data_IF_181954526839
#
_entry.id   IF_181954526839
#
_cell.length_a   1.000
_cell.length_b   1.000
_cell.length_c   1.000
_cell.angle_alpha   90.00
_cell.angle_beta   90.00
_cell.angle_gamma   90.00
#
_symmetry.space_group_name_H-M   'P 1'
#
loop_
_entity.id
_entity.type
_entity.pdbx_description
1 polymer ?
#
# COMPACT_ATOMS: atom_id res chain seq x y z
N UNK A 1 -9.75 -5.95 4.50
CA UNK A 1 -8.76 -5.79 5.04
C UNK A 1 -7.74 -6.57 5.10
N UNK A 2 -6.81 -6.42 4.32
CA UNK A 2 -5.38 -6.98 4.60
C UNK A 2 -4.41 -7.01 5.01
N UNK A 3 -3.21 -7.64 5.78
CA UNK A 3 -2.30 -7.00 6.36
C UNK A 3 -1.04 -7.27 6.40
N UNK A 4 0.15 -6.89 5.91
CA UNK A 4 1.27 -7.97 6.11
C UNK A 4 2.38 -7.03 6.84
N UNK A 5 2.49 -7.82 8.05
CA UNK A 5 3.54 -7.70 9.11
C UNK A 5 5.08 -7.74 8.82
N UNK A 6 5.75 -6.07 9.24
CA UNK A 6 6.76 -5.45 8.95
C UNK A 6 7.35 -5.50 10.30
N UNK A 7 6.61 -5.42 10.88
CA UNK A 7 7.55 -5.51 12.31
C UNK A 7 6.43 -6.65 13.03
N UNK A 8 6.49 -8.07 13.20
CA UNK A 8 5.99 -9.05 13.74
C UNK A 8 5.89 -9.23 15.16
N UNK A 9 7.34 -9.08 15.82
CA UNK A 9 7.17 -8.51 17.18
C UNK A 9 6.50 -7.61 17.89
N UNK A 10 6.48 -6.69 17.34
CA UNK A 10 5.83 -5.58 18.26
C UNK A 10 4.62 -5.46 17.80
N UNK A 11 3.86 -6.18 16.85
CA UNK A 11 2.57 -6.40 16.24
C UNK A 11 2.05 -7.82 17.63
N UNK A 12 2.98 -8.36 17.83
CA UNK A 12 2.55 -9.29 18.78
C UNK A 12 2.24 -8.78 20.17
N UNK A 13 3.49 -7.84 20.99
CA UNK A 13 3.56 -7.39 21.70
C UNK A 13 2.79 -6.36 22.34
N UNK A 14 1.90 -5.91 21.38
CA UNK A 14 1.16 -4.65 21.22
C UNK A 14 -0.38 -5.52 21.07
N UNK A 15 -0.58 -6.95 21.02
CA UNK A 15 -1.43 -7.74 20.71
C UNK A 15 -1.98 -7.41 19.64
N UNK A 16 -1.85 -6.84 18.52
CA UNK A 16 -2.16 -6.89 17.22
C UNK A 16 -2.89 -8.49 16.58
N UNK A 17 -1.84 -8.78 16.56
CA UNK A 17 -1.32 -10.62 16.46
C UNK A 17 -1.44 -11.46 18.04
N UNK A 18 -2.17 -12.50 17.93
CA UNK A 18 -2.11 -13.43 18.71
C UNK A 18 -0.49 -14.04 18.97
N UNK A 19 0.03 -13.59 19.87
CA UNK A 19 1.06 -14.76 20.36
C UNK A 19 0.53 -16.40 20.46
N UNK A 20 1.60 -17.27 19.72
CA UNK A 20 1.05 -18.72 20.00
C UNK A 20 2.68 -19.00 19.66
N UNK A 21 2.72 -20.67 19.37
CA UNK A 21 3.99 -21.47 19.04
C UNK A 21 4.74 -21.28 18.10
N UNK A 22 4.17 -20.55 16.90
CA UNK A 22 4.47 -20.33 15.63
C UNK A 22 5.40 -18.92 15.91
N UNK A 23 5.38 -18.40 17.12
CA UNK A 23 6.00 -17.16 16.74
C UNK A 23 7.27 -16.58 16.32
N UNK A 24 8.22 -17.90 16.73
CA UNK A 24 9.61 -17.70 15.53
C UNK A 24 9.94 -17.93 14.60
N UNK A 25 8.72 -18.78 14.27
CA UNK A 25 8.45 -19.13 12.64
C UNK A 25 7.83 -18.36 11.59
N UNK A 26 6.85 -17.65 12.06
CA UNK A 26 5.79 -16.30 11.88
C UNK A 26 6.97 -14.91 11.99
N UNK A 27 8.02 -15.12 12.42
CA UNK A 27 8.78 -13.96 12.51
C UNK A 27 9.84 -13.92 11.40
N UNK A 28 10.21 -15.44 11.78
CA UNK A 28 10.95 -15.74 10.13
C UNK A 28 10.69 -15.63 8.66
N UNK A 29 9.55 -16.02 8.81
CA UNK A 29 8.67 -16.01 7.73
C UNK A 29 8.06 -14.50 7.24
N UNK A 30 7.98 -13.57 8.06
CA UNK A 30 7.57 -12.45 7.54
C UNK A 30 9.01 -11.17 7.33
N UNK A 31 10.12 -11.94 7.69
CA UNK A 31 11.22 -11.00 7.01
C UNK A 31 11.23 -10.78 5.70
N UNK A 32 11.10 -9.49 5.19
CA UNK A 32 11.70 -8.81 3.72
C UNK A 32 13.11 -8.44 3.95
N UNK A 33 13.50 -8.34 2.43
CA UNK A 33 15.16 -7.73 2.05
C UNK A 33 15.35 -6.44 2.92
N UNK A 34 16.54 -5.95 2.86
CA UNK A 34 17.34 -4.45 2.79
C UNK A 34 17.00 -3.84 1.70
N UNK A 35 17.17 -4.07 1.01
CA UNK A 35 17.11 -3.51 -0.82
C UNK A 35 15.67 -3.63 -1.34
N UNK A 36 14.87 -3.38 -2.67
CA UNK A 36 14.08 -2.93 -3.31
C UNK A 36 14.99 -3.62 -4.25
N UNK A 37 13.87 -4.76 -4.84
CA UNK A 37 14.44 -5.27 -6.04
C UNK A 37 14.28 -4.45 -7.47
N UNK A 38 13.16 -3.95 -7.78
CA UNK A 38 12.84 -3.30 -9.26
C UNK A 38 13.39 -2.39 -9.84
N UNK A 39 14.64 -2.70 -10.39
CA UNK A 39 15.92 -1.84 -11.27
C UNK A 39 15.09 -0.33 -11.27
N UNK A 40 15.44 0.61 -10.41
CA UNK A 40 14.60 2.43 -11.23
C UNK A 40 13.45 2.91 -10.30
N UNK A 41 12.91 1.81 -9.17
CA UNK A 41 12.40 2.12 -7.86
C UNK A 41 12.85 3.02 -7.35
N UNK A 42 12.10 4.26 -7.00
CA UNK A 42 12.53 5.56 -6.30
C UNK A 42 11.25 6.26 -6.04
N UNK A 43 11.77 7.29 -4.91
CA UNK A 43 10.95 8.06 -4.37
C UNK A 43 10.51 9.16 -5.61
N UNK A 44 9.10 9.37 -6.08
CA UNK A 44 8.59 10.49 -6.63
C UNK A 44 9.17 11.30 -6.35
N UNK A 45 9.82 12.81 -7.74
CA UNK A 45 9.80 13.80 -7.52
C UNK A 45 8.47 14.08 -8.17
N UNK A 46 8.05 15.58 -7.34
CA UNK A 46 6.85 16.42 -7.43
C UNK A 46 6.69 17.10 -8.54
N UNK A 47 7.32 17.31 -9.36
CA UNK A 47 7.62 17.48 -11.10
C UNK A 47 7.16 16.01 -11.99
N UNK A 48 7.51 14.94 -11.59
CA UNK A 48 6.77 13.76 -11.92
C UNK A 48 5.36 13.62 -11.70
N UNK A 49 4.92 13.86 -11.07
CA UNK A 49 3.01 13.75 -10.99
C UNK A 49 2.38 13.93 -12.31
N UNK A 50 2.96 14.91 -12.81
CA UNK A 50 2.46 15.16 -14.27
C UNK A 50 2.48 14.11 -15.21
N UNK A 51 3.29 13.13 -14.95
CA UNK A 51 4.10 12.14 -15.90
C UNK A 51 2.71 10.74 -15.35
N UNK A 52 2.79 10.61 -13.72
CA UNK A 52 1.75 9.63 -13.00
C UNK A 52 0.37 10.08 -13.30
N UNK A 53 0.59 11.20 -13.94
CA UNK A 53 -1.75 10.99 -13.17
C UNK A 53 -2.22 10.68 -14.88
N UNK A 54 -2.05 10.64 -15.91
CA UNK A 54 -2.04 9.90 -16.99
C UNK A 54 -2.48 9.04 -17.13
N UNK A 55 -1.07 8.27 -16.56
CA UNK A 55 -1.54 6.76 -16.47
C UNK A 55 -2.14 6.38 -14.96
N UNK A 56 -2.18 6.86 -14.32
CA UNK A 56 -3.03 6.63 -13.50
C UNK A 56 -4.78 6.72 -13.32
N UNK A 57 -4.86 7.98 -13.82
CA UNK A 57 -6.32 8.14 -14.75
C UNK A 57 -6.61 7.00 -15.81
N UNK A 58 -5.46 6.69 -16.77
CA UNK A 58 -6.19 5.54 -17.23
C UNK A 58 -6.18 4.37 -16.65
N UNK A 59 -5.68 3.72 -15.55
CA UNK A 59 -5.36 2.50 -14.72
C UNK A 59 -7.13 2.72 -14.09
N UNK A 60 -6.95 4.05 -13.46
CA UNK A 60 -8.59 3.96 -12.93
C UNK A 60 -9.90 3.60 -13.69
N UNK A 61 -10.10 4.48 -14.75
CA UNK A 61 -10.96 4.37 -15.46
C UNK A 61 -11.49 2.74 -16.07
N UNK A 62 -10.85 1.71 -16.12
CA UNK A 62 -11.00 0.15 -16.16
C UNK A 62 -11.76 -0.49 -15.07
N UNK A 63 -11.85 0.50 -13.75
CA UNK A 63 -13.26 0.11 -12.59
C UNK A 63 -14.62 0.73 -12.74
N UNK A 64 -15.29 0.23 -12.27
CA UNK A 64 -16.66 0.64 -12.22
C UNK A 64 -17.13 2.41 -11.33
N UNK A 65 -15.99 2.29 -10.35
CA UNK A 65 -16.47 3.02 -9.27
C UNK A 65 -14.76 3.23 -9.19
N UNK A 66 -14.33 4.61 -9.37
CA UNK A 66 -13.29 5.36 -9.19
C UNK A 66 -13.01 6.83 -8.97
N UNK A 67 -11.84 7.63 -7.81
CA UNK A 67 -12.27 8.68 -8.06
C UNK A 67 -11.56 9.24 -9.57
N UNK A 68 -12.15 10.39 -9.84
CA UNK A 68 -11.57 10.92 -11.65
C UNK A 68 -10.93 12.23 -10.88
N UNK A 69 -9.47 12.14 -10.47
CA UNK A 69 -8.54 13.29 -10.29
C UNK A 69 -8.66 14.39 -11.02
N UNK A 70 -8.51 15.67 -10.93
CA UNK A 70 -7.69 16.21 -11.76
C UNK A 70 -6.29 16.12 -11.49
N UNK A 71 -5.75 17.42 -12.31
CA UNK A 71 -4.19 17.20 -11.86
C UNK A 71 -3.61 18.20 -10.77
N UNK A 72 -4.51 18.73 -10.26
CA UNK A 72 -4.52 19.43 -9.01
C UNK A 72 -4.81 18.25 -7.74
N UNK A 73 -5.74 17.42 -7.28
CA UNK A 73 -5.99 16.94 -6.74
C UNK A 73 -4.76 15.45 -7.19
N UNK A 74 -4.42 14.89 -8.17
CA UNK A 74 -3.16 14.66 -8.32
C UNK A 74 -1.95 14.53 -7.29
N UNK A 75 -1.52 16.11 -7.58
CA UNK A 75 -0.40 16.72 -7.32
C UNK A 75 -0.54 17.08 -5.43
N UNK A 76 -2.04 17.01 -5.15
CA UNK A 76 -1.92 17.39 -3.61
C UNK A 76 -1.96 15.64 -2.98
N UNK A 77 -2.79 14.84 -3.54
CA UNK A 77 -2.72 13.41 -3.09
C UNK A 77 -1.24 12.80 -3.22
N UNK A 78 -0.95 12.72 -4.22
CA UNK A 78 0.40 11.42 -4.72
C UNK A 78 1.50 12.11 -4.68
N UNK A 79 1.53 13.78 -4.04
CA UNK A 79 3.22 14.08 -3.83
C UNK A 79 3.46 13.59 -2.36
N UNK A 80 5.10 13.19 -2.40
CA UNK A 80 5.54 12.23 -1.09
C UNK A 80 5.53 13.27 0.11
N UNK A 81 4.87 13.10 0.93
CA UNK A 81 4.88 14.03 2.35
C UNK A 81 5.08 13.06 3.72
N UNK A 82 6.51 13.35 3.94
CA UNK A 82 6.86 12.43 5.02
C UNK A 82 5.97 12.40 6.18
N UNK A 83 5.51 11.33 6.81
CA UNK A 83 4.39 10.77 7.75
C UNK A 83 3.04 11.40 7.45
N UNK A 84 2.54 11.22 6.14
CA UNK A 84 1.71 12.00 5.45
C UNK A 84 1.50 10.52 4.70
N UNK A 85 1.89 10.72 3.35
CA UNK A 85 1.80 10.28 1.58
C UNK A 85 2.78 9.51 1.60
N UNK A 86 3.46 8.07 1.53
CA UNK A 86 4.59 7.90 0.54
C UNK A 86 4.40 7.33 -1.47
N UNK A 87 5.29 8.19 -1.91
CA UNK A 87 5.02 7.99 -2.98
C UNK A 87 6.02 7.13 -4.06
N UNK A 88 6.18 6.28 -4.45
CA UNK A 88 7.35 6.06 -5.26
C UNK A 88 6.70 5.23 -6.95
N UNK A 89 7.85 5.52 -7.70
CA UNK A 89 7.69 5.57 -9.14
C UNK A 89 8.88 4.51 -9.58
N UNK A 90 8.88 3.93 -10.49
CA UNK A 90 9.59 2.73 -11.59
C UNK A 90 10.09 3.80 -12.47
N UNK A 91 11.49 4.20 -12.59
CA UNK A 91 11.91 4.61 -14.29
C UNK A 91 12.83 3.92 -14.57
N UNK A 92 12.41 3.75 -16.11
CA UNK A 92 13.34 2.50 -16.91
C UNK A 92 14.67 2.99 -16.58
N UNK A 93 15.43 2.54 -16.57
CA UNK A 93 17.35 2.43 -16.65
C UNK A 93 17.70 2.82 -17.61
N UNK A 94 17.25 2.62 -18.83
CA UNK A 94 17.45 2.89 -20.10
C UNK A 94 16.72 3.76 -21.03
N UNK A 95 14.98 4.47 -20.72
CA UNK A 95 14.84 5.62 -21.53
C UNK A 95 14.41 6.50 -20.43
N UNK A 96 14.49 6.38 -19.35
CA UNK A 96 14.43 7.16 -18.03
C UNK A 96 12.87 7.67 -18.08
N UNK A 97 12.05 6.62 -18.45
CA UNK A 97 10.40 6.96 -18.86
C UNK A 97 9.99 7.02 -17.19
N UNK A 98 9.04 7.45 -16.74
CA UNK A 98 8.22 6.57 -15.98
C UNK A 98 7.55 5.77 -16.13
N UNK A 99 7.09 4.46 -15.40
CA UNK A 99 6.46 3.10 -16.10
C UNK A 99 5.63 2.59 -15.52
N UNK A 100 5.95 3.32 -14.13
CA UNK A 100 5.35 2.38 -12.84
C UNK A 100 5.06 3.12 -11.65
N UNK A 101 4.39 3.34 -11.05
CA UNK A 101 3.56 4.42 -9.76
C UNK A 101 2.98 3.54 -8.59
N UNK A 102 3.45 3.73 -7.28
CA UNK A 102 2.78 3.16 -6.29
C UNK A 102 2.90 4.43 -5.27
N UNK A 103 1.86 4.36 -4.13
CA UNK A 103 1.83 4.71 -3.28
C UNK A 103 0.94 4.27 -1.97
N UNK A 104 1.34 4.46 -0.38
CA UNK A 104 0.97 4.81 0.84
C UNK A 104 0.70 5.72 1.85
N UNK A 105 0.12 5.89 2.30
CA UNK A 105 -0.34 6.66 3.85
C UNK A 105 -0.29 6.31 4.67
N UNK A 106 0.10 7.14 5.84
CA UNK A 106 0.45 7.07 7.19
C UNK A 106 -0.96 6.95 8.02
N UNK A 107 -1.39 5.90 8.55
CA UNK A 107 -2.53 5.94 9.57
C UNK A 107 -2.07 5.34 11.03
N UNK A 108 -1.58 6.03 11.65
CA UNK A 108 -1.28 5.67 13.27
C UNK A 108 -1.86 5.68 14.32
N UNK A 109 -1.88 4.13 14.93
CA UNK A 109 -2.98 4.04 16.44
C UNK A 109 -2.47 4.29 17.57
N UNK A 110 -2.59 5.05 18.19
CA UNK A 110 -2.27 5.07 20.13
C UNK A 110 -2.62 3.35 20.35
N UNK A 111 -1.37 3.06 21.35
CA UNK A 111 -1.29 1.41 22.00
C UNK A 111 -1.63 2.10 23.16
N UNK A 112 -3.02 2.01 23.88
CA UNK A 112 -3.42 1.93 25.22
C UNK A 112 -3.04 0.83 26.05
N UNK A 113 -2.15 1.41 27.49
CA UNK A 113 -1.73 0.83 28.60
C UNK A 113 -0.72 0.31 27.85
N UNK A 114 -0.01 0.80 27.42
CA UNK A 114 1.84 -0.18 26.91
C UNK A 114 2.87 0.22 27.43
N UNK A 115 3.86 -0.19 28.75
CA UNK A 115 4.93 0.54 28.77
C UNK A 115 5.81 0.61 27.81
N UNK A 116 5.73 -0.01 26.86
CA UNK A 116 7.12 0.12 26.00
C UNK A 116 6.77 0.55 24.66
N UNK A 117 5.40 0.49 23.85
CA UNK A 117 4.77 1.66 23.04
C UNK A 117 3.41 1.89 23.02
N UNK A 118 3.63 3.17 22.42
CA UNK A 118 2.81 4.51 22.89
C UNK A 118 2.04 4.13 21.26
N UNK A 119 2.43 4.19 19.99
CA UNK A 119 1.92 4.30 18.88
C UNK A 119 2.30 2.65 18.08
N UNK A 120 1.55 2.34 17.00
CA UNK A 120 1.40 1.37 16.31
C UNK A 120 1.40 1.96 14.82
N UNK A 121 2.64 1.92 13.79
CA UNK A 121 2.50 2.46 12.61
C UNK A 121 2.07 1.62 11.27
N UNK A 122 0.82 2.28 10.75
CA UNK A 122 0.16 1.61 9.48
C UNK A 122 0.60 2.22 8.38
N UNK A 123 1.48 1.63 7.30
CA UNK A 123 1.19 1.83 6.10
C UNK A 123 0.02 1.62 5.34
N UNK A 124 -1.06 2.58 5.39
CA UNK A 124 -1.85 1.72 3.84
C UNK A 124 -2.17 1.91 2.81
N UNK A 125 -2.09 0.94 1.83
CA UNK A 125 -1.58 0.90 0.78
C UNK A 125 -2.56 1.79 -0.51
N UNK A 126 -2.30 2.84 -1.67
CA UNK A 126 -3.99 4.00 -1.77
C UNK A 126 -3.38 3.54 -3.01
N UNK A 127 -3.01 4.27 -3.71
CA UNK A 127 -2.98 4.27 -5.24
C UNK A 127 -2.13 3.77 -5.85
N UNK A 128 -1.86 2.98 -6.82
CA UNK A 128 -0.65 2.60 -8.00
C UNK A 128 -1.11 2.41 -9.68
N UNK A 129 -0.36 2.12 -10.42
CA UNK A 129 -0.17 1.87 -11.37
C UNK A 129 0.74 0.86 -11.98
N UNK A 130 0.32 -0.19 -12.33
CA UNK A 130 1.49 -1.35 -12.86
C UNK A 130 1.40 -1.19 -14.21
N UNK A 131 2.58 -1.45 -14.92
CA UNK A 131 2.54 -1.20 -16.30
C UNK A 131 2.95 -2.86 -17.11
N UNK A 132 4.75 -1.83 -16.48
CA UNK A 132 5.96 -2.79 -16.88
C UNK A 132 6.13 -3.71 -16.03
N UNK A 133 5.99 -3.47 -14.39
CA UNK A 133 6.59 -4.09 -13.11
C UNK A 133 5.52 -4.88 -13.02
N UNK A 134 5.80 -6.47 -12.75
CA UNK A 134 4.67 -7.13 -11.98
C UNK A 134 4.24 -6.31 -10.56
N UNK A 135 2.98 -6.57 -10.30
CA UNK A 135 1.75 -6.09 -9.21
C UNK A 135 2.75 -6.41 -8.08
N UNK A 136 2.99 -7.55 -7.64
CA UNK A 136 3.57 -8.30 -6.62
C UNK A 136 4.86 -7.67 -6.64
N UNK A 137 6.05 -7.65 -7.73
CA UNK A 137 7.55 -6.94 -7.07
C UNK A 137 6.88 -5.33 -6.73
N UNK A 138 5.99 -4.60 -7.41
CA UNK A 138 5.79 -3.38 -6.81
C UNK A 138 5.60 -2.94 -5.72
N UNK A 139 4.38 -3.96 -5.16
CA UNK A 139 3.86 -3.88 -4.02
C UNK A 139 5.05 -4.26 -2.68
N UNK A 140 5.87 -5.04 -3.62
CA UNK A 140 6.95 -5.63 -2.98
C UNK A 140 7.84 -4.60 -2.37
N UNK A 141 8.07 -3.97 -3.50
CA UNK A 141 9.19 -3.06 -3.07
C UNK A 141 8.25 -1.87 -1.80
N UNK A 142 7.45 -0.96 -2.45
CA UNK A 142 6.54 -0.94 -1.14
C UNK A 142 6.63 -1.19 0.01
N UNK A 143 6.56 -2.55 0.22
CA UNK A 143 6.72 -3.28 1.86
C UNK A 143 8.09 -2.95 2.37
N UNK A 144 8.90 -3.21 1.64
CA UNK A 144 10.60 -2.30 2.30
C UNK A 144 10.24 -1.11 2.46
N UNK A 145 9.98 -0.50 1.51
CA UNK A 145 10.37 1.37 1.36
C UNK A 145 9.07 0.91 2.88
N UNK A 146 7.99 1.05 2.86
CA UNK A 146 7.30 0.98 4.39
C UNK A 146 8.46 0.47 5.57
N UNK A 147 8.71 -1.15 5.85
CA UNK A 147 9.94 -1.15 6.50
C UNK A 147 10.91 -0.17 7.25
N UNK A 148 11.48 0.05 6.24
CA UNK A 148 12.47 1.47 6.14
C UNK A 148 12.22 2.68 6.88
N UNK A 149 10.82 3.04 6.84
CA UNK A 149 9.95 4.26 7.27
C UNK A 149 9.73 3.71 8.46
N UNK A 150 10.03 2.74 8.62
CA UNK A 150 9.64 2.48 10.62
C UNK A 150 7.98 1.65 10.36
N UNK A 151 7.37 1.90 9.68
CA UNK A 151 5.80 1.14 9.49
C UNK A 151 6.04 -0.17 10.27
N UNK A 152 4.81 -0.25 11.26
CA UNK A 152 4.95 -2.17 12.02
C UNK A 152 4.16 -3.02 11.16
N UNK A 153 3.31 -2.62 10.33
CA UNK A 153 2.23 -3.16 9.26
C UNK A 153 2.29 -2.58 7.86
N UNK A 154 1.76 -2.97 6.57
CA UNK A 154 1.23 -2.33 5.46
C UNK A 154 -0.15 -2.86 5.28
N UNK A 155 -0.80 -2.53 5.20
CA UNK A 155 -2.41 -2.95 4.96
C UNK A 155 -2.97 -2.73 3.84
N UNK A 156 -3.95 -3.41 3.32
CA UNK A 156 -4.96 -2.88 2.43
C UNK A 156 -6.16 -3.13 2.25
N UNK A 157 -6.98 -3.12 1.27
CA UNK A 157 -8.50 -3.49 1.21
C UNK A 157 -8.45 -4.19 0.17
N UNK A 158 -9.25 -5.24 -0.47
CA UNK A 158 -9.81 -6.30 -0.84
C UNK A 158 -10.30 -5.46 -2.52
N UNK A 159 -9.98 -4.28 -2.30
CA UNK A 159 -10.33 -3.35 -3.58
C UNK A 159 -9.37 -3.53 -4.87
N UNK A 160 -9.43 -2.68 -6.76
CA UNK A 160 -8.39 -2.88 -7.18
C UNK A 160 -8.06 -4.77 -7.16
N UNK A 161 -6.86 -4.67 -8.06
CA UNK A 161 -5.93 -6.09 -8.05
C UNK A 161 -5.61 -6.35 -6.49
N UNK A 162 -5.88 -5.91 -5.76
CA UNK A 162 -5.08 -6.35 -4.00
C UNK A 162 -4.81 -7.38 -3.84
N UNK A 163 -6.57 -8.28 -4.35
CA UNK A 163 -6.47 -9.67 -3.41
C UNK A 163 -5.25 -10.59 -4.34
N UNK A 164 -5.13 -10.50 -5.45
CA UNK A 164 -4.28 -11.27 -6.41
C UNK A 164 -2.45 -11.12 -5.71
N UNK A 165 -2.12 -10.56 -5.35
CA UNK A 165 -0.75 -10.38 -4.15
C UNK A 165 -0.62 -10.71 -2.94
N UNK A 166 -2.34 -11.18 -2.26
CA UNK A 166 -2.43 -11.61 -0.95
C UNK A 166 -1.21 -12.43 -0.32
N UNK A 167 -1.94 -14.09 -1.37
CA UNK A 167 -1.18 -14.92 -1.11
C UNK A 167 0.17 -14.97 -1.10
N UNK A 168 1.18 -14.17 -1.88
CA UNK A 168 2.23 -14.64 -2.42
C UNK A 168 3.08 -13.90 -2.31
N UNK A 169 2.44 -12.03 -1.50
CA UNK A 169 3.35 -11.68 -0.84
C UNK A 169 3.11 -11.58 1.27
N UNK A 170 2.90 -13.05 1.75
CA UNK A 170 1.83 -13.02 2.72
C UNK A 170 0.96 -12.50 3.79
N UNK A 171 0.26 -11.71 2.91
CA UNK A 171 -0.55 -10.51 3.71
C UNK A 171 -1.52 -11.58 4.41
N UNK A 172 -2.07 -11.07 5.72
CA UNK A 172 -2.97 -11.86 7.04
C UNK A 172 -4.16 -10.93 6.50
N UNK A 173 -5.15 -11.81 6.04
CA UNK A 173 -6.47 -11.58 6.95
C UNK A 173 -6.74 -10.51 7.92
N UNK A 174 -7.40 -9.84 8.18
CA UNK A 174 -7.58 -9.00 8.97
C UNK A 174 -8.95 -8.91 9.86
N UNK A 175 -9.73 -8.86 10.68
CA UNK A 175 -11.02 -8.39 11.22
C UNK A 175 -11.77 -7.75 10.67
N UNK A 176 -11.05 -6.35 10.36
CA UNK A 176 -12.09 -5.17 10.27
C UNK A 176 -12.42 -5.90 8.38
N UNK A 177 -13.68 -4.72 7.84
CA UNK A 177 -14.20 -4.88 6.74
C UNK A 177 -14.66 -3.35 6.61
N UNK A 178 -14.75 -2.95 5.55
CA UNK A 178 -15.00 -1.71 4.81
C UNK A 178 -16.06 -1.99 4.26
N UNK A 179 -16.78 -0.50 4.33
CA UNK A 179 -18.32 -1.16 2.98
C UNK A 179 -18.06 0.16 2.39
N UNK A 180 -18.61 0.59 1.42
CA UNK A 180 -18.50 1.34 0.26
C UNK A 180 -20.10 1.99 0.32
N UNK A 181 -20.69 3.13 0.59
CA UNK A 181 -22.20 3.57 -0.03
C UNK A 181 -21.69 4.56 -0.55
N UNK A 182 -22.75 4.61 -1.52
CA UNK A 182 -23.09 6.22 -2.10
C UNK A 182 -24.24 6.60 -1.89
N UNK A 183 -25.06 7.54 -1.65
CA UNK A 183 -25.97 8.75 -1.02
C UNK A 183 -26.29 9.16 -2.41
N UNK A 184 -28.03 8.82 -2.56
CA UNK A 184 -28.70 9.01 -3.90
C UNK A 184 -28.19 8.38 -4.81
N UNK A 185 -27.64 7.67 -5.25
CA UNK A 185 -27.25 6.90 -6.52
C UNK A 185 -27.34 5.37 -6.21
N UNK A 186 -27.94 5.01 -7.37
CA UNK A 186 -28.47 3.18 -8.03
C UNK A 186 -27.04 2.75 -8.78
N UNK A 187 -26.46 1.52 -8.04
CA UNK A 187 -25.34 1.23 -8.41
C UNK A 187 -26.00 -0.18 -9.06
N UNK A 188 -25.74 -0.55 -9.58
CA UNK A 188 -25.25 -2.10 -10.63
C UNK A 188 -25.07 -2.95 -8.97
N UNK A 189 -24.85 -4.49 -9.19
CA UNK A 189 -23.68 -5.65 -8.90
C UNK A 189 -22.38 -4.93 -9.02
N UNK A 190 -21.58 -5.16 -8.11
CA UNK A 190 -20.37 -4.72 -8.08
C UNK A 190 -19.63 -5.14 -6.79
N UNK A 191 -18.59 -5.38 -7.22
CA UNK A 191 -17.50 -6.44 -6.22
C UNK A 191 -16.44 -5.28 -6.01
N UNK A 192 -15.89 -6.15 -4.61
CA UNK A 192 -15.13 -5.22 -4.59
C UNK A 192 -13.58 -4.72 -5.41
N UNK A 193 -13.53 -5.78 -6.59
CA UNK A 193 -11.82 -5.36 -6.88
C UNK A 193 -12.62 -4.18 -8.54
N UNK A 194 -14.26 -4.19 -8.51
CA UNK A 194 -14.25 -2.86 -9.21
C UNK A 194 -14.89 -1.50 -8.73
N UNK A 195 -13.89 -1.32 -7.62
CA UNK A 195 -13.87 0.22 -6.83
C UNK A 195 -12.11 0.35 -7.12
N UNK A 196 -12.16 1.10 -7.33
CA UNK A 196 -10.62 1.71 -7.66
C UNK A 196 -10.31 2.72 -6.91
#
# INVERSE_FOLDING_TARGET
>A
YYGRPLNYKKLVEVNFFKKDKSFNAKKKLYTLPDETETPGFRRIRKKEIKKVYPMLKEFLSEYKVAINFSPEEAVHYLNYRENVVYSYVVEDPETKEITDFISFYSLNSEVIGHDKHDTMNAAYCWYYCSTKTPLESLIKDATIMAKKEGFDIFQMLNIMENEEVVDELRFAKLKGTLHYYLFNYRLPNINPEDIG
#
